data_IF_178223076953
#
_entry.id   IF_178223076953
#
_cell.length_a   1.000
_cell.length_b   1.000
_cell.length_c   1.000
_cell.angle_alpha   90.00
_cell.angle_beta   90.00
_cell.angle_gamma   90.00
#
_symmetry.space_group_name_H-M   'P 1'
#
loop_
_entity.id
_entity.type
_entity.pdbx_description
1 polymer ?
#
# COMPACT_ATOMS: atom_id res chain seq x y z
N UNK A 1 6.61 -14.38 -14.46
CA UNK A 1 7.33 -13.84 -13.62
C UNK A 1 8.28 -13.51 -14.12
N UNK A 2 8.27 -12.07 -14.21
CA UNK A 2 9.93 -11.66 -14.27
C UNK A 2 11.08 -12.10 -13.38
N UNK A 3 12.64 -12.09 -13.87
CA UNK A 3 13.18 -12.77 -12.89
C UNK A 3 13.65 -11.37 -11.96
N UNK A 4 13.81 -11.49 -10.59
CA UNK A 4 13.94 -10.73 -9.39
C UNK A 4 15.13 -9.92 -10.30
N UNK A 5 16.63 -10.34 -10.65
CA UNK A 5 17.32 -9.33 -11.04
C UNK A 5 17.40 -8.53 -11.92
N UNK A 6 16.42 -8.59 -13.36
CA UNK A 6 15.94 -7.92 -14.02
C UNK A 6 15.14 -6.73 -13.55
N UNK A 7 14.02 -7.09 -12.22
CA UNK A 7 13.16 -6.31 -11.80
C UNK A 7 14.01 -5.01 -10.73
N UNK A 8 14.96 -5.50 -10.41
CA UNK A 8 16.04 -4.96 -9.88
C UNK A 8 16.98 -3.77 -10.78
N UNK A 9 16.75 -4.24 -11.98
CA UNK A 9 17.53 -3.29 -12.72
C UNK A 9 16.22 -2.17 -13.51
N UNK A 10 15.69 -2.78 -13.48
CA UNK A 10 14.76 -2.18 -13.89
C UNK A 10 14.30 -0.91 -12.98
N UNK A 11 14.08 -1.18 -12.01
CA UNK A 11 13.73 -0.14 -10.43
C UNK A 11 14.83 0.46 -10.29
N UNK A 12 16.31 0.78 -11.01
CA UNK A 12 17.50 1.08 -10.50
C UNK A 12 17.55 2.62 -11.81
N UNK A 13 16.76 2.06 -13.13
CA UNK A 13 16.79 2.72 -14.17
C UNK A 13 15.98 3.53 -13.69
N UNK A 14 15.03 3.19 -13.71
CA UNK A 14 13.49 4.42 -13.63
C UNK A 14 13.81 5.15 -12.65
N UNK A 15 14.55 4.76 -11.18
CA UNK A 15 14.23 5.76 -10.30
C UNK A 15 15.64 6.64 -10.41
N UNK A 16 17.03 6.05 -10.86
CA UNK A 16 17.77 7.47 -11.85
C UNK A 16 17.51 8.25 -12.69
N UNK A 17 16.26 8.16 -13.52
CA UNK A 17 15.92 8.62 -14.60
C UNK A 17 15.27 9.80 -14.53
N UNK A 18 14.27 9.64 -13.07
CA UNK A 18 13.40 10.74 -12.27
C UNK A 18 13.96 12.28 -12.65
N UNK A 19 13.56 13.36 -12.97
CA UNK A 19 14.18 14.42 -12.97
C UNK A 19 14.00 15.28 -11.64
N UNK A 20 13.09 14.57 -10.90
CA UNK A 20 12.90 15.06 -9.59
C UNK A 20 13.40 14.14 -8.74
N UNK A 21 13.30 14.58 -7.26
CA UNK A 21 13.14 13.64 -6.10
C UNK A 21 12.30 12.96 -5.66
N UNK A 22 12.43 11.60 -6.23
CA UNK A 22 11.19 10.59 -5.78
C UNK A 22 11.13 10.66 -4.31
N UNK A 23 9.81 10.56 -4.17
CA UNK A 23 9.12 10.58 -2.51
C UNK A 23 8.35 10.01 -2.40
N UNK A 24 8.55 8.85 -1.76
CA UNK A 24 7.95 7.70 -0.84
C UNK A 24 6.84 7.80 0.60
N UNK A 25 6.11 8.16 0.39
CA UNK A 25 4.94 8.09 1.91
C UNK A 25 4.90 6.55 1.88
N UNK A 26 4.87 5.68 3.10
CA UNK A 26 4.81 4.51 3.62
C UNK A 26 3.66 4.20 4.78
N UNK A 27 2.13 3.70 5.07
CA UNK A 27 1.91 3.90 5.90
C UNK A 27 2.00 2.20 6.56
N UNK A 28 1.95 2.05 7.38
CA UNK A 28 2.64 0.55 8.52
C UNK A 28 4.05 0.34 8.04
N UNK A 29 5.11 1.28 7.94
CA UNK A 29 6.38 0.62 7.42
C UNK A 29 7.50 0.43 8.76
N UNK A 30 7.03 0.13 9.37
CA UNK A 30 7.94 0.07 10.53
C UNK A 30 8.20 -1.77 10.87
N UNK A 31 7.63 -2.27 9.78
CA UNK A 31 7.59 -4.11 9.89
C UNK A 31 7.04 -4.46 8.54
N UNK A 32 7.55 -5.93 8.21
CA UNK A 32 7.10 -6.56 6.85
C UNK A 32 7.09 -6.03 5.69
N UNK A 33 5.69 -6.23 4.94
CA UNK A 33 5.96 -5.59 3.76
C UNK A 33 6.26 -4.09 3.41
N UNK A 34 5.74 -3.12 3.80
CA UNK A 34 5.76 -1.94 3.73
C UNK A 34 7.59 -1.46 3.99
N UNK A 35 8.11 -2.07 5.33
CA UNK A 35 9.49 -2.04 5.17
C UNK A 35 10.75 -2.39 4.04
N UNK A 36 10.12 -3.76 3.56
CA UNK A 36 11.01 -4.15 2.36
C UNK A 36 10.87 -3.29 0.97
N UNK A 37 10.02 -2.07 0.54
CA UNK A 37 9.28 -1.23 0.13
C UNK A 37 10.17 -0.22 0.18
N UNK A 38 10.05 0.33 1.92
CA UNK A 38 11.36 1.35 1.97
C UNK A 38 12.55 1.11 1.74
N UNK A 39 12.99 -0.19 2.00
CA UNK A 39 14.18 -0.18 1.79
C UNK A 39 14.99 -0.55 0.26
N UNK A 40 13.89 -1.39 -0.58
CA UNK A 40 13.80 -1.32 -2.16
C UNK A 40 14.07 0.09 -2.72
N UNK A 41 13.04 1.03 -2.32
CA UNK A 41 12.86 2.15 -2.81
C UNK A 41 14.48 2.95 -1.97
N UNK A 42 15.44 2.99 -1.00
CA UNK A 42 16.02 3.75 -0.43
C UNK A 42 17.37 3.20 -1.02
N UNK A 43 17.67 1.94 -1.72
CA UNK A 43 18.35 1.26 -2.37
C UNK A 43 18.79 1.53 -3.50
N UNK A 44 17.55 1.66 -3.82
CA UNK A 44 17.71 2.07 -5.64
C UNK A 44 17.67 3.98 -5.82
N UNK A 45 17.46 4.22 -5.03
CA UNK A 45 17.45 5.92 -4.95
C UNK A 45 18.89 6.33 -4.56
N UNK A 46 20.00 5.46 -4.01
CA UNK A 46 20.97 5.52 -3.33
C UNK A 46 20.76 6.87 -2.66
N UNK A 47 19.54 7.07 -1.45
CA UNK A 47 19.62 8.06 -0.43
C UNK A 47 19.09 9.11 -0.98
N UNK A 48 18.79 9.61 -2.61
CA UNK A 48 18.15 10.75 -3.21
C UNK A 48 16.89 10.78 -3.58
N UNK A 49 16.04 10.48 -2.06
CA UNK A 49 14.47 10.10 -1.83
C UNK A 49 14.09 10.74 -0.65
N UNK A 50 12.92 11.36 -0.78
CA UNK A 50 12.24 11.61 0.37
C UNK A 50 11.33 10.29 0.71
N UNK A 51 11.27 9.78 1.83
CA UNK A 51 10.56 8.55 2.82
C UNK A 51 10.09 8.97 4.03
N UNK A 52 8.90 8.60 4.04
CA UNK A 52 7.41 8.94 5.09
C UNK A 52 7.33 7.43 5.46
N UNK A 53 7.75 7.50 7.16
CA UNK A 53 6.82 6.15 7.72
C UNK A 53 6.29 6.58 8.59
N UNK A 54 4.43 6.23 8.11
CA UNK A 54 3.91 6.60 8.73
C UNK A 54 3.47 5.34 9.85
N UNK A 55 3.55 5.20 11.10
CA UNK A 55 3.62 4.40 12.36
C UNK A 55 2.09 4.24 12.44
N UNK A 56 1.92 3.26 13.44
CA UNK A 56 0.73 2.98 14.49
C UNK A 56 0.43 3.80 15.90
N UNK A 57 1.35 4.50 15.86
CA UNK A 57 0.81 5.75 17.00
C UNK A 57 0.09 6.82 16.87
N UNK A 58 -1.18 6.39 17.64
CA UNK A 58 -2.38 7.61 16.82
C UNK A 58 -1.62 8.98 16.67
N UNK A 59 -1.13 9.70 17.77
CA UNK A 59 -0.78 10.97 18.42
C UNK A 59 0.64 11.15 17.28
N UNK A 60 1.67 9.96 16.92
CA UNK A 60 2.10 10.38 16.26
C UNK A 60 2.17 10.29 14.38
N UNK A 61 1.50 9.48 14.50
CA UNK A 61 0.56 9.39 12.99
C UNK A 61 -0.06 10.48 12.62
N UNK A 62 -1.32 11.44 13.18
CA UNK A 62 -1.64 12.26 13.10
C UNK A 62 -0.84 13.42 13.03
N UNK A 63 0.24 13.67 14.01
CA UNK A 63 1.32 14.56 13.61
C UNK A 63 2.15 14.16 12.45
N UNK A 64 2.66 12.97 12.21
CA UNK A 64 3.49 12.54 11.19
C UNK A 64 2.56 12.54 9.79
N UNK A 65 1.46 12.53 9.63
CA UNK A 65 0.46 12.87 8.04
C UNK A 65 -0.10 14.39 8.47
N UNK A 66 0.23 15.07 9.51
CA UNK A 66 0.24 16.20 9.18
C UNK A 66 1.63 17.25 8.79
N UNK A 67 2.92 16.42 8.98
CA UNK A 67 4.06 16.44 8.71
C UNK A 67 4.08 16.22 7.14
N UNK A 68 3.95 14.91 6.79
CA UNK A 68 4.19 14.31 5.55
C UNK A 68 2.96 15.11 4.71
N UNK A 69 2.05 15.69 4.92
CA UNK A 69 0.97 16.54 4.36
C UNK A 69 1.22 17.74 4.08
N UNK A 70 1.94 18.42 4.84
CA UNK A 70 2.49 19.55 5.34
C UNK A 70 4.13 19.59 4.38
N UNK A 71 4.84 18.61 4.51
CA UNK A 71 5.73 18.27 3.37
C UNK A 71 5.98 17.79 1.69
N UNK A 72 4.74 17.57 1.71
CA UNK A 72 3.90 16.88 0.67
C UNK A 72 3.09 18.09 -0.43
N UNK A 73 2.79 19.39 0.65
CA UNK A 73 2.00 20.64 0.26
C UNK A 73 3.54 21.50 -0.59
N UNK A 74 4.73 21.47 -0.18
CA UNK A 74 5.54 21.84 -0.08
C UNK A 74 6.68 21.67 -1.40
N UNK A 75 6.31 20.22 -1.80
CA UNK A 75 7.06 19.26 -2.77
C UNK A 75 6.26 18.05 -3.01
N UNK A 76 6.26 17.18 -4.35
CA UNK A 76 5.55 16.58 -4.53
C UNK A 76 5.57 14.74 -4.28
N UNK A 77 5.14 13.84 -4.73
CA UNK A 77 5.32 12.73 -4.76
C UNK A 77 4.60 11.49 -4.60
N UNK A 78 4.86 10.63 -4.45
CA UNK A 78 4.15 9.09 -4.35
C UNK A 78 3.83 8.66 -3.09
N UNK A 79 2.32 7.81 -3.15
CA UNK A 79 1.87 7.00 -2.06
C UNK A 79 1.64 5.82 -2.02
N UNK A 80 2.47 5.33 -0.75
CA UNK A 80 2.15 3.88 -0.45
C UNK A 80 1.82 3.35 0.88
N UNK A 81 0.61 2.50 0.70
CA UNK A 81 -0.24 2.23 1.70
C UNK A 81 -0.25 0.57 1.95
N UNK A 82 0.23 0.09 3.08
CA UNK A 82 0.28 -1.16 3.27
C UNK A 82 0.22 -1.45 4.79
N UNK A 83 -0.25 -0.81 6.05
CA UNK A 83 -0.83 -0.91 7.07
C UNK A 83 -1.79 -2.12 7.35
N UNK A 84 -1.79 -2.84 8.35
CA UNK A 84 -2.85 -4.08 8.42
C UNK A 84 -1.98 -4.89 9.87
N UNK A 85 -2.73 -5.60 9.96
CA UNK A 85 -2.86 -6.73 11.37
C UNK A 85 -3.72 -7.90 11.14
N UNK A 86 -3.29 -8.53 11.73
CA UNK A 86 -3.67 -10.60 11.68
C UNK A 86 -4.18 -10.64 12.76
N UNK A 87 -5.67 -10.72 12.43
CA UNK A 87 -6.43 -11.08 14.07
C UNK A 87 -7.63 -12.47 13.38
N UNK A 88 -8.40 -13.62 14.13
CA UNK A 88 -8.57 -14.72 13.65
C UNK A 88 -9.99 -14.51 14.56
N UNK A 89 -9.64 -13.39 15.38
CA UNK A 89 -11.34 -12.99 16.26
C UNK A 89 -12.36 -12.09 15.02
N UNK A 90 -13.70 -12.42 15.28
CA UNK A 90 -15.12 -11.86 15.03
C UNK A 90 -15.11 -10.38 14.66
N UNK A 91 -15.94 -10.48 14.53
CA UNK A 91 -16.14 -8.37 14.59
C UNK A 91 -15.83 -7.73 16.46
N UNK A 92 -14.67 -6.85 16.26
CA UNK A 92 -14.36 -6.27 17.50
C UNK A 92 -14.19 -4.56 16.97
N UNK A 93 -15.12 -4.57 17.99
CA UNK A 93 -15.48 -2.86 17.63
C UNK A 93 -14.23 -1.88 18.45
N UNK A 94 -13.71 -0.74 17.36
CA UNK A 94 -13.19 0.22 17.82
C UNK A 94 -13.82 1.53 17.18
N UNK A 95 -14.02 2.22 18.52
CA UNK A 95 -14.46 3.84 17.62
C UNK A 95 -15.85 3.58 16.70
N UNK A 96 -16.71 2.50 17.59
CA UNK A 96 -17.73 2.33 16.08
C UNK A 96 -17.76 1.70 14.70
N UNK A 97 -16.70 1.30 14.80
CA UNK A 97 -16.10 0.54 13.33
C UNK A 97 -15.51 -1.00 14.24
N UNK A 98 -16.14 -1.90 12.90
CA UNK A 98 -14.54 -3.16 13.40
C UNK A 98 -13.39 -2.75 13.27
N UNK A 99 -12.76 -3.42 13.79
CA UNK A 99 -11.77 -2.89 14.01
C UNK A 99 -10.70 -2.94 13.02
N UNK A 100 -10.99 -4.00 12.36
CA UNK A 100 -9.83 -4.80 11.16
C UNK A 100 -10.68 -4.16 9.89
N UNK A 101 -11.81 -4.03 9.81
CA UNK A 101 -11.98 -2.53 8.43
C UNK A 101 -11.84 -1.86 9.10
N UNK A 102 -11.74 -0.68 10.22
CA UNK A 102 -10.87 0.20 10.50
C UNK A 102 -9.59 1.08 10.08
N UNK A 103 -8.78 -0.04 10.29
CA UNK A 103 -7.39 -0.70 9.70
C UNK A 103 -6.96 -0.70 8.30
N UNK A 104 -7.80 -1.80 7.97
CA UNK A 104 -7.56 -2.65 6.31
C UNK A 104 -8.30 -2.03 5.63
N UNK A 105 -9.23 -0.97 5.56
CA UNK A 105 -10.13 -0.28 4.40
C UNK A 105 -10.36 1.41 5.12
N UNK A 106 -11.39 1.62 6.30
CA UNK A 106 -11.26 2.37 6.22
C UNK A 106 -10.19 3.54 6.63
N UNK A 107 -9.40 3.30 7.23
CA UNK A 107 -8.18 4.65 7.80
C UNK A 107 -7.05 4.99 6.04
N UNK A 108 -6.90 3.72 5.22
CA UNK A 108 -7.09 3.48 3.79
C UNK A 108 -7.21 4.83 3.00
N UNK A 109 -8.89 4.90 2.84
CA UNK A 109 -9.99 5.51 2.23
C UNK A 109 -9.62 7.13 2.78
N UNK A 110 -9.54 7.33 4.19
CA UNK A 110 -9.20 8.53 4.55
C UNK A 110 -8.13 9.26 4.14
N UNK A 111 -6.68 8.32 4.31
CA UNK A 111 -5.17 8.42 4.23
C UNK A 111 -5.38 8.83 2.56
N UNK A 112 -6.46 8.56 1.74
CA UNK A 112 -5.92 8.95 0.54
C UNK A 112 -7.12 10.08 0.02
N UNK A 113 -7.99 10.38 0.48
CA UNK A 113 -8.56 11.57 0.53
C UNK A 113 -8.03 12.45 0.87
N UNK A 114 -7.29 12.39 2.32
CA UNK A 114 -6.50 13.65 2.59
C UNK A 114 -5.36 14.15 1.83
N UNK A 115 -4.71 12.94 1.10
CA UNK A 115 -3.44 13.06 0.63
C UNK A 115 -3.89 13.84 -1.15
N UNK A 116 -5.27 13.39 -1.69
CA UNK A 116 -5.22 13.85 -2.90
C UNK A 116 -4.83 14.72 -3.71
N UNK A 117 -4.98 16.00 -2.79
CA UNK A 117 -5.14 17.17 -3.10
C UNK A 117 -3.28 17.34 -3.38
N UNK A 118 -2.28 16.54 -2.74
CA UNK A 118 -0.88 16.40 -2.60
C UNK A 118 -0.13 15.73 -3.99
N UNK A 119 -1.42 14.58 -4.07
CA UNK A 119 -1.34 14.35 -5.01
C UNK A 119 -1.15 14.61 -6.54
N UNK A 120 -2.26 15.34 -6.74
CA UNK A 120 -2.59 15.91 -7.84
C UNK A 120 -1.80 17.17 -8.26
N UNK A 121 -1.47 18.01 -7.05
CA UNK A 121 -0.25 18.52 -7.35
C UNK A 121 0.90 18.12 -7.74
N UNK A 122 1.33 17.32 -7.72
CA UNK A 122 2.67 15.97 -8.14
C UNK A 122 2.42 15.97 -9.22
N UNK A 123 1.27 15.58 -9.70
CA UNK A 123 1.02 15.37 -11.27
C UNK A 123 0.88 16.23 -12.12
N UNK A 124 0.37 17.63 -11.75
CA UNK A 124 0.33 19.02 -12.26
C UNK A 124 2.08 19.41 -12.31
N UNK A 125 2.90 19.02 -11.40
CA UNK A 125 4.15 19.61 -11.23
C UNK A 125 5.22 18.55 -12.07
N UNK A 126 4.76 17.65 -12.87
CA UNK A 126 4.81 16.80 -13.75
C UNK A 126 5.59 15.77 -13.44
N UNK A 127 5.03 14.89 -12.55
CA UNK A 127 5.71 14.43 -11.42
C UNK A 127 4.91 12.83 -11.60
N UNK A 128 5.12 11.58 -11.49
CA UNK A 128 4.31 10.49 -11.18
C UNK A 128 3.97 10.48 -9.74
N UNK A 129 2.58 10.53 -9.54
CA UNK A 129 1.54 10.50 -8.42
C UNK A 129 0.96 8.92 -8.56
N UNK A 130 1.17 8.30 -7.84
CA UNK A 130 0.69 6.49 -7.87
C UNK A 130 0.78 6.43 -6.22
N UNK A 131 -0.89 5.47 -6.02
CA UNK A 131 -1.45 4.73 -4.97
C UNK A 131 -1.24 3.85 -4.87
N UNK A 132 -0.60 2.68 -4.16
CA UNK A 132 -0.42 1.47 -4.14
C UNK A 132 -1.01 0.96 -3.07
N UNK A 133 -2.50 -0.18 -2.61
CA UNK A 133 -2.28 -0.49 -1.57
C UNK A 133 -2.15 -2.31 -1.47
N UNK A 134 -1.90 -2.80 -0.41
CA UNK A 134 -1.50 -4.06 0.03
C UNK A 134 -2.28 -4.36 1.55
N UNK A 135 -3.45 -5.85 1.29
CA UNK A 135 -3.56 -6.80 0.66
C UNK A 135 -4.90 -6.76 0.51
N UNK A 136 -5.53 -7.03 1.48
CA UNK A 136 -7.33 -7.05 1.77
C UNK A 136 -8.28 -6.16 1.26
N UNK A 137 -9.15 -6.17 0.80
CA UNK A 137 -10.21 -5.55 0.29
C UNK A 137 -10.37 -3.91 -0.54
N UNK A 138 -9.44 -3.46 -0.80
CA UNK A 138 -9.07 -2.34 -1.47
C UNK A 138 -9.30 -2.52 -3.25
N UNK A 139 -9.69 -3.37 -4.01
CA UNK A 139 -10.34 -3.42 -5.21
C UNK A 139 -11.03 -2.29 -5.62
N UNK A 140 -12.36 -2.40 -4.84
CA UNK A 140 -13.58 -1.27 -5.56
C UNK A 140 -13.39 0.21 -5.02
N UNK A 141 -12.43 0.44 -3.96
CA UNK A 141 -12.06 1.56 -3.08
C UNK A 141 -11.43 2.19 -4.36
N UNK A 142 -9.75 1.36 -4.70
CA UNK A 142 -9.38 1.88 -5.55
C UNK A 142 -9.89 2.21 -6.95
N UNK A 143 -11.02 1.30 -7.05
CA UNK A 143 -11.62 1.96 -8.63
C UNK A 143 -12.37 2.98 -8.29
N UNK A 144 -12.93 2.95 -7.03
CA UNK A 144 -13.83 4.35 -6.96
C UNK A 144 -12.53 5.58 -7.35
N UNK A 145 -11.61 5.72 -6.51
CA UNK A 145 -10.90 6.67 -6.56
C UNK A 145 -10.11 7.09 -7.95
N UNK A 146 -10.01 6.15 -8.80
CA UNK A 146 -9.46 5.82 -10.01
C UNK A 146 -10.42 6.78 -11.30
N UNK A 147 -11.84 6.22 -10.87
CA UNK A 147 -12.97 7.06 -11.42
C UNK A 147 -13.03 8.57 -11.17
N UNK A 148 -13.00 9.21 -9.79
CA UNK A 148 -12.92 10.51 -9.35
C UNK A 148 -11.96 11.08 -9.45
N UNK A 149 -10.52 10.61 -10.16
CA UNK A 149 -9.49 11.50 -10.56
C UNK A 149 -8.39 10.70 -11.40
N UNK A 150 -9.12 10.87 -12.94
CA UNK A 150 -8.91 10.59 -14.34
C UNK A 150 -7.23 10.88 -14.58
N UNK A 151 -6.53 11.46 -13.82
CA UNK A 151 -5.33 12.19 -14.02
C UNK A 151 -4.22 11.12 -13.16
N UNK A 152 -4.84 10.02 -12.07
CA UNK A 152 -3.91 9.71 -11.07
C UNK A 152 -3.96 8.25 -11.24
N UNK A 153 -3.10 7.46 -10.84
CA UNK A 153 -2.81 5.92 -11.03
C UNK A 153 -3.50 5.48 -9.72
N UNK A 154 -4.08 4.68 -9.45
CA UNK A 154 -4.22 4.00 -8.22
C UNK A 154 -4.14 2.41 -8.32
N UNK A 155 -3.54 1.21 -7.14
CA UNK A 155 -3.83 0.20 -7.42
C UNK A 155 -3.79 -0.15 -6.44
N UNK A 156 -3.98 -2.01 -6.81
CA UNK A 156 -4.04 -2.37 -5.10
C UNK A 156 -3.40 -3.76 -5.32
N UNK A 157 -2.38 -4.47 -5.20
CA UNK A 157 -1.55 -5.49 -4.85
C UNK A 157 -1.70 -6.58 -3.97
N UNK A 158 -1.65 -7.80 -4.63
CA UNK A 158 -1.60 -9.12 -3.98
C UNK A 158 -0.17 -9.27 -3.30
N UNK A 159 0.38 -9.72 -2.77
CA UNK A 159 1.77 -9.69 -2.16
C UNK A 159 2.22 -10.80 -2.52
N UNK A 160 1.49 -12.06 -2.12
CA UNK A 160 1.52 -13.81 -2.26
C UNK A 160 1.79 -13.85 -0.52
N UNK A 161 2.52 -14.97 0.02
CA UNK A 161 3.45 -15.60 0.86
C UNK A 161 4.70 -14.73 0.92
N UNK A 162 4.24 -13.89 2.01
CA UNK A 162 5.47 -12.68 2.39
C UNK A 162 5.94 -13.35 3.79
N UNK A 163 7.09 -13.64 4.16
CA UNK A 163 7.79 -14.09 5.52
C UNK A 163 8.03 -12.94 6.25
N UNK A 164 6.94 -12.42 6.66
CA UNK A 164 6.70 -11.25 7.74
C UNK A 164 6.75 -11.91 9.39
N UNK A 165 6.62 -10.55 9.92
CA UNK A 165 6.36 -11.03 12.12
C UNK A 165 4.77 -11.37 12.06
N UNK A 166 4.11 -11.33 10.87
CA UNK A 166 2.36 -11.20 11.11
C UNK A 166 1.95 -12.20 12.15
N UNK A 167 1.01 -11.75 12.92
CA UNK A 167 0.89 -13.28 14.25
C UNK A 167 1.18 -13.54 14.79
N UNK A 168 2.64 -12.91 14.90
CA UNK A 168 3.28 -12.81 16.36
C UNK A 168 3.62 -11.76 17.10
N UNK A 169 2.58 -11.32 17.58
CA UNK A 169 2.05 -9.80 18.39
C UNK A 169 2.40 -10.51 19.91
N UNK A 170 3.09 -9.24 20.71
CA UNK A 170 3.07 -10.27 22.02
C UNK A 170 2.54 -10.39 22.88
N UNK A 171 1.06 -9.93 22.27
CA UNK A 171 -0.33 -10.89 22.81
C UNK A 171 -1.15 -12.00 22.34
N UNK A 172 -0.41 -12.52 21.56
CA UNK A 172 -1.26 -13.52 20.52
C UNK A 172 -0.89 -14.85 21.66
N UNK A 173 -1.83 -15.42 21.65
CA UNK A 173 -2.09 -16.99 22.06
C UNK A 173 -0.78 -17.56 21.84
N UNK A 174 -0.32 -18.69 22.86
CA UNK A 174 0.68 -19.85 22.18
C UNK A 174 0.38 -20.77 21.64
N UNK A 175 -0.50 -21.22 21.26
CA UNK A 175 -0.84 -21.69 19.88
C UNK A 175 -1.11 -21.12 18.39
N UNK A 176 -1.50 -19.63 18.49
CA UNK A 176 -1.53 -18.83 17.28
C UNK A 176 -0.23 -18.80 16.70
N UNK A 177 1.22 -18.50 17.96
CA UNK A 177 2.24 -18.08 17.40
C UNK A 177 3.00 -19.68 16.98
N UNK A 178 2.34 -20.71 17.49
CA UNK A 178 3.12 -21.89 17.24
C UNK A 178 2.49 -22.47 15.51
N UNK A 179 1.33 -21.97 15.60
CA UNK A 179 0.55 -22.14 13.99
C UNK A 179 1.06 -21.74 12.96
N UNK A 180 1.09 -19.97 13.53
CA UNK A 180 2.03 -19.50 12.22
C UNK A 180 3.54 -19.83 11.61
N UNK A 181 4.32 -20.31 12.69
CA UNK A 181 5.51 -21.06 12.63
C UNK A 181 5.68 -21.93 11.93
N UNK A 182 4.30 -22.84 12.03
CA UNK A 182 4.22 -24.10 11.41
C UNK A 182 4.03 -23.62 9.53
N UNK A 183 2.91 -22.75 9.68
CA UNK A 183 2.29 -22.28 8.22
C UNK A 183 3.44 -21.42 7.61
N UNK A 184 4.17 -20.90 8.42
CA UNK A 184 5.62 -20.02 7.73
C UNK A 184 6.36 -21.06 6.98
N UNK A 185 6.56 -22.27 8.01
CA UNK A 185 7.52 -23.42 7.26
C UNK A 185 7.25 -24.49 6.14
N UNK A 186 5.48 -24.60 6.26
CA UNK A 186 4.72 -25.01 5.30
C UNK A 186 5.07 -24.45 3.91
N UNK A 187 4.95 -23.00 3.59
CA UNK A 187 4.65 -22.16 3.01
C UNK A 187 6.16 -22.28 2.01
N UNK A 188 7.41 -22.06 2.95
CA UNK A 188 8.25 -21.59 2.54
C UNK A 188 8.86 -21.58 1.27
N UNK A 189 8.58 -23.27 0.41
CA UNK A 189 9.12 -22.92 -1.02
C UNK A 189 8.17 -22.22 -1.78
N UNK A 190 6.93 -21.67 -1.24
CA UNK A 190 5.99 -20.60 -1.96
C UNK A 190 6.17 -19.23 -1.59
N UNK A 191 6.97 -19.13 -0.60
CA UNK A 191 7.10 -17.61 0.11
C UNK A 191 8.25 -16.48 -0.34
N UNK A 192 7.85 -15.74 -0.13
CA UNK A 192 9.35 -14.66 -0.89
C UNK A 192 9.59 -14.02 0.71
N UNK A 193 10.71 -13.33 0.88
CA UNK A 193 11.34 -12.50 1.57
C UNK A 193 10.65 -11.23 1.97
N UNK A 194 10.93 -10.53 2.63
CA UNK A 194 10.19 -9.19 3.07
C UNK A 194 10.74 -8.02 1.93
N UNK A 195 12.43 -8.16 1.63
CA UNK A 195 12.84 -7.60 0.74
C UNK A 195 12.67 -7.65 -0.28
N UNK A 196 12.14 -9.00 -1.04
CA UNK A 196 12.14 -9.31 -2.21
C UNK A 196 10.55 -9.09 -2.88
N UNK A 197 9.47 -9.00 -1.75
CA UNK A 197 8.54 -8.60 -1.35
C UNK A 197 8.29 -6.67 -2.13
N UNK A 198 8.97 -6.41 -1.69
CA UNK A 198 9.47 -5.12 -2.01
C UNK A 198 10.06 -4.44 -2.89
N UNK A 199 10.85 -5.18 -3.51
CA UNK A 199 11.46 -5.35 -5.43
C UNK A 199 10.33 -5.65 -5.91
N UNK A 200 9.26 -6.49 -5.69
CA UNK A 200 8.33 -7.12 -6.89
C UNK A 200 7.54 -5.73 -6.86
N UNK A 201 6.61 -5.05 -5.67
CA UNK A 201 5.61 -4.50 -5.37
C UNK A 201 5.97 -2.71 -5.63
N UNK A 202 7.58 -2.62 -6.00
CA UNK A 202 8.16 -1.63 -5.91
C UNK A 202 7.71 -1.26 -7.43
N UNK A 203 8.93 -2.89 -8.25
CA UNK A 203 8.37 -2.85 -9.70
C UNK A 203 6.73 -3.04 -10.19
N UNK A 204 6.10 -3.18 -9.71
CA UNK A 204 4.13 -2.79 -10.05
C UNK A 204 4.17 -1.23 -10.18
N UNK A 205 4.79 -0.80 -9.14
CA UNK A 205 4.35 0.77 -9.29
C UNK A 205 5.34 1.25 -9.93
N UNK A 206 6.63 1.17 -9.83
CA UNK A 206 7.40 1.72 -11.30
C UNK A 206 7.00 1.19 -12.32
N UNK A 207 6.83 0.09 -13.29
CA UNK A 207 6.78 0.06 -14.34
C UNK A 207 5.54 -0.81 -14.87
N UNK A 208 5.01 -1.27 -13.68
CA UNK A 208 3.45 -1.91 -14.37
C UNK A 208 2.39 -0.82 -14.07
N UNK A 209 2.12 0.08 -13.08
CA UNK A 209 1.43 1.34 -13.09
C UNK A 209 1.67 2.35 -14.14
N UNK A 210 1.84 1.98 -15.58
CA UNK A 210 2.43 3.63 -16.81
C UNK A 210 1.65 4.45 -16.54
N UNK A 211 0.21 3.83 -16.65
CA UNK A 211 -0.69 4.57 -17.46
C UNK A 211 -2.01 5.03 -16.06
N UNK A 212 -2.54 6.51 -15.74
CA UNK A 212 -3.49 6.58 -14.82
C UNK A 212 -4.82 5.84 -14.79
N UNK A 213 -5.54 5.27 -13.90
CA UNK A 213 -6.84 4.21 -13.47
C UNK A 213 -6.39 3.71 -12.82
N UNK A 214 -7.15 2.25 -12.64
CA UNK A 214 -6.66 1.66 -11.32
C UNK A 214 -6.33 0.10 -11.78
N UNK A 215 -5.38 -0.49 -11.01
CA UNK A 215 -4.27 -1.34 -11.59
C UNK A 215 -4.66 -2.10 -10.24
N UNK A 216 -4.18 -3.84 -10.58
CA UNK A 216 -4.42 -5.16 -9.75
C UNK A 216 -3.19 -5.67 -10.27
N UNK A 217 -1.96 -5.90 -9.13
CA UNK A 217 -1.17 -6.17 -9.49
C UNK A 217 -0.60 -7.03 -8.43
N UNK A 218 0.41 -8.32 -8.93
CA UNK A 218 0.18 -9.39 -8.51
C UNK A 218 0.98 -9.59 -7.43
N UNK A 219 2.26 -10.94 -6.72
CA UNK A 219 2.84 -10.78 -6.00
C UNK A 219 4.44 -10.79 -6.94
N UNK A 220 4.22 -10.89 -8.58
CA UNK A 220 5.52 -10.62 -8.86
C UNK A 220 5.84 -9.58 -9.58
N UNK A 221 4.51 -8.52 -9.13
CA UNK A 221 4.80 -6.66 -9.89
C UNK A 221 4.06 -6.89 -11.25
N UNK A 222 3.51 -8.04 -11.89
CA UNK A 222 2.90 -7.60 -12.59
C UNK A 222 1.47 -7.45 -12.98
N UNK A 223 0.78 -6.98 -13.84
CA UNK A 223 -0.70 -6.53 -13.70
C UNK A 223 -1.88 -8.31 -14.01
N UNK A 224 -2.51 -7.91 -13.17
CA UNK A 224 -3.44 -9.21 -12.59
C UNK A 224 -4.69 -8.80 -14.27
N UNK A 225 -4.93 -7.63 -14.34
CA UNK A 225 -6.15 -7.14 -14.94
C UNK A 225 -7.45 -8.33 -14.61
N UNK A 226 -8.09 -8.31 -15.00
CA UNK A 226 -9.62 -8.74 -14.65
C UNK A 226 -9.78 -10.11 -14.12
N UNK A 227 -8.51 -11.00 -14.23
CA UNK A 227 -8.73 -12.58 -13.67
C UNK A 227 -8.88 -12.31 -12.07
N UNK A 228 -10.11 -12.72 -11.56
CA UNK A 228 -10.87 -13.94 -10.20
C UNK A 228 -11.24 -12.28 -10.13
N UNK A 229 -11.82 -11.08 -11.12
CA UNK A 229 -12.68 -9.75 -10.70
C UNK A 229 -13.73 -10.15 -10.06
N UNK A 230 -14.00 -9.44 -9.27
CA UNK A 230 -15.37 -9.59 -8.33
C UNK A 230 -15.76 -8.19 -8.10
N UNK A 231 -16.51 -7.40 -8.77
CA UNK A 231 -17.31 -5.82 -8.36
C UNK A 231 -17.57 -4.87 -10.11
N UNK A 232 -19.05 -5.56 -10.34
CA UNK A 232 -20.00 -4.66 -11.10
C UNK A 232 -19.90 -3.54 -10.68
N UNK A 233 -20.10 -2.23 -11.56
CA UNK A 233 -20.30 -0.96 -11.03
C UNK A 233 -21.06 -0.25 -9.69
N UNK A 234 -22.00 -1.16 -9.92
CA UNK A 234 -23.33 -1.27 -8.87
C UNK A 234 -22.86 -1.47 -7.14
N UNK A 235 -21.93 -2.49 -7.54
CA UNK A 235 -21.54 -2.70 -5.67
C UNK A 235 -20.22 -1.92 -5.83
N UNK A 236 -19.66 -1.10 -6.63
CA UNK A 236 -18.32 -0.29 -6.40
C UNK A 236 -18.81 0.92 -5.84
N UNK A 237 -20.15 1.35 -6.55
CA UNK A 237 -20.70 2.24 -6.09
C UNK A 237 -21.54 2.21 -4.54
N UNK A 238 -21.85 1.09 -4.51
CA UNK A 238 -22.87 0.92 -3.34
C UNK A 238 -21.90 1.08 -2.27
N UNK A 239 -20.48 0.44 -2.40
CA UNK A 239 -19.86 0.52 -1.21
C UNK A 239 -18.99 1.88 -1.27
N UNK A 240 -18.64 2.90 -2.28
CA UNK A 240 -18.18 4.07 -2.12
C UNK A 240 -19.38 5.09 -1.22
N UNK A 241 -20.50 4.62 -1.59
CA UNK A 241 -21.89 5.88 -1.01
C UNK A 241 -21.69 4.93 0.81
N UNK A 242 -21.19 4.02 0.85
CA UNK A 242 -21.20 3.44 2.15
C UNK A 242 -20.16 3.80 3.01
N UNK A 243 -18.80 3.90 2.31
CA UNK A 243 -17.59 3.88 2.95
C UNK A 243 -17.75 5.88 2.96
N UNK A 244 -18.57 6.84 2.25
CA UNK A 244 -18.08 8.16 2.52
C UNK A 244 -19.24 8.31 4.06
N UNK A 245 -20.23 7.06 3.78
CA UNK A 245 -21.29 7.71 4.83
C UNK A 245 -20.62 7.36 6.74
N UNK A 246 -20.00 6.58 6.32
CA UNK A 246 -19.28 5.55 7.73
C UNK A 246 -18.26 6.22 8.08
N UNK A 247 -17.28 7.44 7.06
CA UNK A 247 -16.56 8.18 7.64
C UNK A 247 -16.96 9.08 8.02
N UNK A 248 -17.74 9.99 7.33
CA UNK A 248 -18.28 10.74 7.69
C UNK A 248 -18.57 11.24 9.35
N UNK A 249 -18.84 10.13 9.92
CA UNK A 249 -20.04 10.27 11.32
C UNK A 249 -18.41 10.32 12.18
N UNK A 250 -17.88 11.79 12.44
CA UNK A 250 -17.29 11.80 13.38
C UNK A 250 -18.15 12.34 14.64
#
# INVERSE_FOLDING_TARGET
MPPLPSIRVSNSAILKSTSYIPTAVLVGGTSGIAQGRAEAFAHHTKGNARIFILGRNKQAAETNVQKATQELRKKHGVLVMSQGYFSVAGYTEAEGLDKKMAVHYYSRYEFIEELLPSLSRAKEGGEDAKVLATPTYNDLMLEGFAARNPTLTFGHAYPGFVRTNLGNAKDSPLWMKASVKLVVALTYPLSVSVRDCGEYLLHGVLETMKTPGAWRITNDGSDLGKKKYYGPDEDRKALWEHTVEVTKVK
#
